data_IF_927486813290
#
_entry.id   IF_927486813290
#
_cell.length_a   1.000
_cell.length_b   1.000
_cell.length_c   1.000
_cell.angle_alpha   90.00
_cell.angle_beta   90.00
_cell.angle_gamma   90.00
#
_symmetry.space_group_name_H-M   'P 1'
#
loop_
_entity.id
_entity.type
_entity.pdbx_description
1 polymer ?
#
# COMPACT_ATOMS: atom_id res chain seq x y z
N UNK A 1 -16.33 -4.36 27.19
CA UNK A 1 -14.82 -4.67 26.52
C UNK A 1 -14.43 -3.30 26.20
N UNK A 2 -13.76 -2.59 27.30
CA UNK A 2 -13.06 -1.33 26.94
C UNK A 2 -12.00 -1.51 25.85
N UNK A 3 -12.72 -0.40 24.95
CA UNK A 3 -12.28 -0.10 23.25
C UNK A 3 -10.84 0.65 23.73
N UNK A 4 -10.34 0.30 22.55
CA UNK A 4 -9.15 0.89 22.06
C UNK A 4 -9.15 2.62 21.87
N UNK A 5 -8.43 3.18 22.77
CA UNK A 5 -8.56 5.22 22.12
C UNK A 5 -7.35 4.87 21.62
N UNK A 6 -7.21 6.89 20.97
CA UNK A 6 -5.87 7.08 20.08
C UNK A 6 -5.23 7.18 20.66
N UNK A 7 -5.30 7.28 22.34
CA UNK A 7 -3.62 7.90 23.40
C UNK A 7 -3.34 6.21 23.70
N UNK A 8 -4.23 5.28 23.31
CA UNK A 8 -3.53 3.56 23.49
C UNK A 8 -2.49 3.27 22.53
N UNK A 9 -2.84 3.65 21.29
CA UNK A 9 -2.08 3.45 19.84
C UNK A 9 -1.55 4.72 19.41
N UNK A 10 -0.60 5.79 19.82
CA UNK A 10 -0.94 7.17 19.12
C UNK A 10 0.20 6.92 17.70
N UNK A 11 0.84 6.68 17.86
CA UNK A 11 1.55 6.00 16.28
C UNK A 11 0.86 5.04 15.14
N UNK A 12 -0.08 4.00 15.33
CA UNK A 12 -0.84 3.71 14.73
C UNK A 12 -2.04 4.67 14.57
N UNK A 13 -2.33 5.48 15.40
CA UNK A 13 -3.67 6.33 14.57
C UNK A 13 -2.84 7.35 14.35
N UNK A 14 -1.62 7.61 13.94
CA UNK A 14 -0.95 8.80 13.20
C UNK A 14 -0.68 7.96 11.65
N UNK A 15 -0.42 7.28 11.67
CA UNK A 15 0.08 6.39 10.58
C UNK A 15 -1.56 6.16 10.11
N UNK A 16 -2.57 5.74 10.24
CA UNK A 16 -3.46 5.42 9.23
C UNK A 16 -4.18 6.22 8.12
N UNK A 17 -3.96 7.37 8.80
CA UNK A 17 -4.49 8.81 7.54
C UNK A 17 -3.15 8.72 6.90
N UNK A 18 -1.85 8.64 7.11
CA UNK A 18 -0.83 8.47 6.15
C UNK A 18 -1.21 7.87 5.15
N UNK A 19 -1.13 6.28 5.86
CA UNK A 19 -1.25 5.39 4.96
C UNK A 19 -2.21 5.43 3.51
N UNK A 20 -3.45 5.56 4.43
CA UNK A 20 -4.30 6.21 3.22
C UNK A 20 -4.10 6.98 2.10
N UNK A 21 -3.45 8.18 2.34
CA UNK A 21 -2.51 8.98 1.30
C UNK A 21 -2.09 8.08 0.26
N UNK A 22 -1.59 7.31 1.27
CA UNK A 22 0.02 6.54 -0.09
C UNK A 22 -1.12 5.61 -0.60
N UNK A 23 -2.01 4.77 -0.23
CA UNK A 23 -3.15 4.15 -1.21
C UNK A 23 -3.50 5.01 -2.08
N UNK A 24 -3.88 6.01 -1.86
CA UNK A 24 -4.86 6.70 -2.75
C UNK A 24 -3.43 7.10 -3.85
N UNK A 25 -2.56 7.55 -3.75
CA UNK A 25 -1.60 7.73 -4.51
C UNK A 25 -1.02 7.11 -5.39
N UNK A 26 -0.64 5.96 -5.07
CA UNK A 26 -0.91 4.55 -5.89
C UNK A 26 -1.63 3.70 -6.49
N UNK A 27 -2.61 4.31 -6.69
CA UNK A 27 -3.77 3.07 -6.24
C UNK A 27 -4.16 2.14 -7.90
N UNK A 28 -3.85 2.92 -8.92
CA UNK A 28 -4.11 2.53 -10.27
C UNK A 28 -2.87 2.40 -10.54
N UNK A 29 -1.91 1.10 -10.97
CA UNK A 29 -1.02 0.81 -11.32
C UNK A 29 -0.36 1.21 -12.61
N UNK A 30 1.02 1.49 -12.75
CA UNK A 30 1.78 1.69 -14.38
C UNK A 30 2.87 0.80 -14.52
N UNK A 31 2.52 0.48 -15.48
CA UNK A 31 3.48 -0.90 -16.19
C UNK A 31 4.63 0.26 -16.33
N UNK A 32 5.62 0.66 -15.04
CA UNK A 32 6.76 1.47 -15.03
C UNK A 32 7.76 1.43 -14.10
N UNK A 33 8.93 1.52 -14.26
CA UNK A 33 9.82 0.90 -13.59
C UNK A 33 9.80 2.51 -12.27
N UNK A 34 9.40 3.56 -12.64
CA UNK A 34 9.09 4.72 -11.89
C UNK A 34 8.22 4.78 -10.84
N UNK A 35 7.03 4.15 -11.38
CA UNK A 35 6.27 3.60 -10.75
C UNK A 35 6.41 2.92 -9.11
N UNK A 36 7.09 1.61 -9.80
CA UNK A 36 6.91 0.68 -8.51
C UNK A 36 8.22 0.93 -7.83
N UNK A 37 9.37 2.00 -8.45
CA UNK A 37 10.16 2.55 -7.12
C UNK A 37 9.46 3.80 -6.77
N UNK A 38 8.42 4.37 -7.32
CA UNK A 38 7.67 5.35 -6.19
C UNK A 38 6.97 4.24 -4.83
N UNK A 39 6.43 3.65 -5.24
CA UNK A 39 5.43 2.33 -4.71
C UNK A 39 6.88 2.51 -3.40
N UNK A 40 7.65 1.48 -3.75
CA UNK A 40 8.78 1.22 -2.87
C UNK A 40 9.34 2.54 -1.84
N UNK A 41 9.86 3.39 -2.35
CA UNK A 41 9.79 4.25 -1.29
C UNK A 41 9.40 5.11 -0.58
N UNK A 42 7.47 4.89 -0.65
CA UNK A 42 6.77 5.94 -0.02
C UNK A 42 6.22 4.48 0.98
N UNK A 43 6.09 3.51 0.48
CA UNK A 43 6.25 2.50 1.62
C UNK A 43 7.16 2.35 2.66
N UNK A 44 8.60 2.43 2.27
CA UNK A 44 9.82 2.94 3.18
C UNK A 44 9.88 3.70 3.60
N UNK A 45 9.17 4.64 3.54
CA UNK A 45 9.37 6.55 4.43
C UNK A 45 8.51 5.92 5.45
N UNK A 46 7.42 5.26 5.12
CA UNK A 46 5.81 5.03 5.90
C UNK A 46 6.49 4.39 7.55
N UNK A 47 7.19 3.23 7.02
CA UNK A 47 7.54 2.26 7.93
C UNK A 47 9.11 2.69 8.70
N UNK A 48 9.81 3.70 8.51
CA UNK A 48 10.96 4.34 9.05
C UNK A 48 10.19 5.40 10.34
N UNK A 49 8.51 6.29 9.52
CA UNK A 49 7.92 6.62 10.40
C UNK A 49 7.77 6.44 11.21
N UNK A 50 6.87 4.69 11.02
CA UNK A 50 6.41 4.21 11.82
C UNK A 50 6.60 2.88 12.59
N UNK A 51 7.73 2.43 13.05
CA UNK A 51 8.61 1.29 13.21
C UNK A 51 7.80 0.16 14.10
N UNK A 52 6.63 0.12 13.80
CA UNK A 52 5.82 -1.15 14.29
C UNK A 52 5.63 -2.26 13.59
N UNK A 53 5.61 -3.32 13.73
CA UNK A 53 5.01 -4.63 13.33
C UNK A 53 3.91 -4.44 12.76
N UNK A 54 2.77 -4.11 12.90
CA UNK A 54 1.51 -4.03 12.53
C UNK A 54 1.41 -3.10 11.80
N UNK A 55 2.36 -1.95 11.49
CA UNK A 55 2.20 -0.96 10.49
C UNK A 55 3.00 -1.89 9.25
N UNK A 56 4.13 -2.73 9.78
CA UNK A 56 4.86 -3.17 8.30
C UNK A 56 3.75 -4.10 7.77
N UNK A 57 3.25 -5.44 8.70
CA UNK A 57 2.38 -6.26 7.66
C UNK A 57 1.25 -5.18 6.76
N UNK A 58 0.72 -4.06 7.07
CA UNK A 58 -0.42 -3.90 6.66
C UNK A 58 0.02 -2.83 5.43
N UNK A 59 1.05 -2.04 5.37
CA UNK A 59 2.21 -1.25 3.98
C UNK A 59 2.33 -2.82 3.29
N UNK A 60 3.03 -3.48 3.34
CA UNK A 60 3.20 -5.08 2.59
C UNK A 60 2.46 -5.87 2.23
N UNK A 61 0.81 -6.09 3.15
CA UNK A 61 -0.59 -6.64 2.12
C UNK A 61 -1.09 -5.96 1.43
N UNK A 62 -0.80 -4.46 1.28
CA UNK A 62 -1.32 -3.22 0.31
C UNK A 62 -0.32 -3.44 -0.83
N UNK A 63 1.19 -3.96 -0.82
CA UNK A 63 1.96 -3.74 -1.94
C UNK A 63 1.89 -5.19 -2.59
N UNK A 64 1.54 -6.27 -1.33
CA UNK A 64 0.98 -7.52 -2.47
C UNK A 64 -0.12 -7.51 -2.97
N UNK A 65 -1.35 -6.70 -2.55
CA UNK A 65 -2.79 -6.93 -3.46
C UNK A 65 -2.35 -5.62 -4.74
N UNK A 66 -1.50 -4.89 -5.11
CA UNK A 66 -1.03 -3.53 -6.08
C UNK A 66 -0.33 -4.47 -6.62
N UNK A 67 0.27 -5.28 -6.44
CA UNK A 67 0.98 -6.02 -7.32
C UNK A 67 0.10 -7.23 -8.09
N UNK A 68 -0.52 -7.75 -7.21
CA UNK A 68 -1.74 -8.82 -8.03
C UNK A 68 -2.96 -7.74 -8.63
N UNK A 69 -3.10 -7.03 -8.28
CA UNK A 69 -4.11 -6.15 -9.41
C UNK A 69 -3.60 -5.93 -10.87
N UNK A 70 -2.30 -5.05 -10.61
CA UNK A 70 -1.30 -4.95 -12.27
C UNK A 70 -0.79 -6.23 -12.97
N UNK A 71 -0.94 -7.69 -12.38
CA UNK A 71 -1.11 -8.52 -12.67
C UNK A 71 -2.61 -9.15 -13.80
N UNK A 72 -3.51 -8.85 -12.65
CA UNK A 72 -4.81 -9.02 -13.47
C UNK A 72 -5.37 -8.19 -14.19
N UNK A 73 -4.70 -6.96 -14.63
CA UNK A 73 -5.22 -6.16 -15.28
C UNK A 73 -4.38 -6.11 -16.36
N UNK A 74 -3.17 -6.54 -16.53
CA UNK A 74 -2.02 -7.04 -17.50
C UNK A 74 -3.00 -8.35 -18.65
N UNK A 75 -3.23 -9.13 -17.65
CA UNK A 75 -3.72 -10.83 -18.37
C UNK A 75 -4.78 -10.66 -18.89
N UNK A 76 -6.27 -9.32 -18.46
CA UNK A 76 -7.14 -8.86 -18.89
C UNK A 76 -6.36 -8.41 -20.63
N UNK A 77 -5.55 -7.67 -20.18
CA UNK A 77 -5.44 -6.60 -21.76
C UNK A 77 -4.41 -7.69 -23.20
N UNK A 78 -4.33 -8.73 -22.37
CA UNK A 78 -3.51 -9.78 -23.14
C UNK A 78 -4.81 -10.91 -24.32
N UNK A 79 -5.87 -10.67 -23.22
CA UNK A 79 -6.44 -11.92 -23.70
C UNK A 79 -8.03 -11.06 -24.57
N UNK A 80 -7.85 -9.58 -24.60
CA UNK A 80 -8.70 -9.06 -26.00
C UNK A 80 -7.92 -8.79 -26.92
N UNK A 81 -6.30 -8.85 -27.42
CA UNK A 81 -5.87 -8.99 -28.71
C UNK A 81 -5.51 -9.68 -29.49
N UNK A 82 -6.06 -11.09 -29.10
CA UNK A 82 -6.20 -12.07 -29.53
C UNK A 82 -7.59 -12.76 -30.01
N UNK A 83 -8.45 -11.91 -29.89
CA UNK A 83 -10.22 -12.36 -30.05
C UNK A 83 -10.64 -11.00 -31.58
#
# INVERSE_FOLDING_TARGET
MAGVKKKDIPDIAAFMPEFWEFVKSVWIPEDSDQYWKEVCDKAQELYQKYPVDFVKRQILGFCEYLDQKWQDERDKAGTEEEQ
#
